data_IF_476040303718
#
_entry.id   IF_476040303718
#
_cell.length_a   1.000
_cell.length_b   1.000
_cell.length_c   1.000
_cell.angle_alpha   90.00
_cell.angle_beta   90.00
_cell.angle_gamma   90.00
#
_symmetry.space_group_name_H-M   'P 1'
#
loop_
_entity.id
_entity.type
_entity.pdbx_description
1 polymer ?
#
# COMPACT_ATOMS: atom_id res chain seq x y z
N UNK A 1 10.63 74.36 22.05
CA UNK A 1 10.55 73.19 21.52
C UNK A 1 11.52 72.50 20.73
N UNK A 2 12.02 71.42 20.64
CA UNK A 2 12.99 70.49 20.16
C UNK A 2 12.58 69.57 19.35
N UNK A 3 12.23 69.81 17.86
CA UNK A 3 11.42 68.99 17.12
C UNK A 3 12.88 67.63 17.15
N UNK A 4 12.79 66.57 17.32
CA UNK A 4 13.29 65.18 16.52
C UNK A 4 12.72 65.39 15.33
N UNK A 5 13.84 65.54 14.18
CA UNK A 5 14.20 65.06 13.53
C UNK A 5 14.72 63.57 13.35
N UNK A 6 13.49 62.55 13.10
CA UNK A 6 13.34 61.13 12.68
C UNK A 6 14.05 61.27 11.08
N UNK A 7 15.29 60.78 11.08
CA UNK A 7 15.91 60.67 9.99
C UNK A 7 15.67 59.16 9.49
N UNK A 8 14.45 59.03 8.41
CA UNK A 8 14.35 58.07 7.93
C UNK A 8 15.83 57.51 6.71
N UNK A 9 16.56 56.52 7.76
CA UNK A 9 17.51 55.52 6.91
C UNK A 9 16.61 54.76 6.34
N UNK A 10 17.08 54.92 4.82
CA UNK A 10 16.74 54.32 3.77
C UNK A 10 17.44 53.08 3.84
N UNK A 11 16.83 51.84 2.90
CA UNK A 11 17.51 50.78 2.87
C UNK A 11 18.64 50.84 1.97
N UNK A 12 19.87 50.44 2.29
CA UNK A 12 21.41 50.56 0.90
C UNK A 12 20.37 49.31 0.03
N UNK A 13 21.28 49.89 -1.09
CA UNK A 13 20.92 48.32 -2.29
C UNK A 13 21.74 46.86 -2.44
N UNK A 14 22.78 47.03 -1.43
CA UNK A 14 23.47 45.43 -0.73
C UNK A 14 22.30 44.85 0.28
N UNK A 15 21.54 45.54 1.07
CA UNK A 15 20.37 45.24 2.22
C UNK A 15 19.23 44.60 1.00
N UNK A 16 19.09 45.53 0.22
CA UNK A 16 17.88 44.61 -0.49
C UNK A 16 18.14 43.75 -1.42
N UNK A 17 19.07 43.75 -2.36
CA UNK A 17 19.64 42.31 -2.76
C UNK A 17 19.98 41.54 -1.98
N UNK A 18 20.63 40.94 -0.53
CA UNK A 18 20.72 40.25 0.29
C UNK A 18 19.36 39.63 1.16
N UNK A 19 18.81 40.32 0.96
CA UNK A 19 17.13 40.68 1.58
C UNK A 19 16.18 39.67 0.70
N UNK A 20 15.90 40.21 -0.61
CA UNK A 20 15.48 39.48 -2.29
C UNK A 20 16.13 37.82 -2.51
N UNK A 21 17.74 38.02 -1.89
CA UNK A 21 18.38 36.73 -2.58
C UNK A 21 17.72 35.88 -0.85
N UNK A 22 18.04 36.00 0.15
CA UNK A 22 17.70 35.18 0.87
C UNK A 22 15.66 34.54 1.15
N UNK A 23 14.99 35.45 0.66
CA UNK A 23 13.85 34.74 0.04
C UNK A 23 13.57 34.46 -0.79
N UNK A 24 14.45 34.50 -1.83
CA UNK A 24 14.29 33.70 -3.55
C UNK A 24 15.10 32.05 -2.34
N UNK A 25 15.97 31.99 -1.59
CA UNK A 25 16.04 30.07 -1.40
C UNK A 25 15.35 30.27 -0.29
N UNK A 26 14.39 30.97 0.07
CA UNK A 26 13.86 30.61 1.25
C UNK A 26 12.67 29.89 0.59
N UNK A 27 12.12 30.56 -0.15
CA UNK A 27 10.55 30.55 -1.53
C UNK A 27 10.80 28.80 -2.01
N UNK A 28 12.21 29.06 -2.76
CA UNK A 28 12.32 27.97 -3.53
C UNK A 28 12.55 26.81 -2.54
N UNK A 29 12.89 26.87 -1.66
CA UNK A 29 13.18 25.83 -0.34
C UNK A 29 11.66 25.01 -0.25
N UNK A 30 10.99 25.93 0.23
CA UNK A 30 9.58 25.46 0.45
C UNK A 30 8.69 25.09 -0.63
N UNK A 31 8.84 25.57 -1.62
CA UNK A 31 8.00 24.71 -2.59
C UNK A 31 8.73 23.92 -3.38
N UNK A 32 10.56 23.34 -3.13
CA UNK A 32 10.76 21.94 -3.41
C UNK A 32 10.32 20.90 -2.51
N UNK A 33 10.07 21.17 -1.40
CA UNK A 33 9.76 20.43 -0.07
C UNK A 33 7.77 20.13 -0.50
N UNK A 34 7.36 21.11 -0.63
CA UNK A 34 5.71 20.91 -1.32
C UNK A 34 5.98 19.82 -2.66
N UNK A 35 6.60 20.12 -3.42
CA UNK A 35 6.44 19.24 -4.52
C UNK A 35 6.85 17.64 -3.71
N UNK A 36 8.03 17.70 -3.05
CA UNK A 36 8.83 16.49 -3.10
C UNK A 36 7.73 15.34 -1.84
N UNK A 37 6.62 16.93 -0.97
CA UNK A 37 5.61 15.67 -0.02
C UNK A 37 4.31 15.48 -1.27
N UNK A 38 4.37 16.06 -2.22
CA UNK A 38 3.21 15.95 -2.88
C UNK A 38 3.57 14.45 -3.93
N UNK A 39 5.02 14.45 -4.43
CA UNK A 39 5.07 13.28 -4.76
C UNK A 39 5.21 11.99 -4.22
N UNK A 40 5.26 12.39 -2.85
CA UNK A 40 5.44 11.68 -1.86
C UNK A 40 3.97 10.69 -1.37
N UNK A 41 3.26 11.66 -0.83
CA UNK A 41 1.77 11.94 -1.02
C UNK A 41 1.41 10.25 -1.79
N UNK A 42 1.40 10.86 -3.06
CA UNK A 42 0.74 10.27 -4.29
C UNK A 42 1.17 8.84 -4.17
N UNK A 43 2.95 8.65 -4.40
CA UNK A 43 3.60 7.36 -4.17
C UNK A 43 3.02 6.22 -2.81
N UNK A 44 2.92 6.83 -1.93
CA UNK A 44 1.98 6.17 -0.80
C UNK A 44 0.42 5.99 -1.08
N UNK A 45 -0.40 6.60 -1.57
CA UNK A 45 -1.80 6.05 -2.05
C UNK A 45 -1.21 5.18 -2.94
N UNK A 46 -1.19 5.02 -3.78
CA UNK A 46 -1.01 3.99 -4.91
C UNK A 46 -0.39 2.63 -4.20
N UNK A 47 0.76 2.79 -3.40
CA UNK A 47 0.87 1.11 -2.76
C UNK A 47 0.17 1.34 -1.87
N UNK A 48 -0.89 1.81 -1.13
CA UNK A 48 -2.04 1.68 0.12
C UNK A 48 -3.18 1.20 -0.96
N UNK A 49 -3.23 1.61 -1.61
CA UNK A 49 -4.21 0.57 -3.14
C UNK A 49 -3.83 -0.37 -3.66
N UNK A 50 -2.76 -0.62 -3.86
CA UNK A 50 -2.24 -2.10 -4.03
C UNK A 50 -2.28 -3.36 -3.23
N UNK A 51 -1.81 -2.98 -1.65
CA UNK A 51 -1.68 -3.45 -0.48
C UNK A 51 -2.79 -3.90 -0.20
N UNK A 52 -4.07 -2.99 -0.32
CA UNK A 52 -5.42 -3.19 -0.06
C UNK A 52 -5.61 -4.41 -1.00
N UNK A 53 -5.43 -4.68 -2.35
CA UNK A 53 -6.49 -5.07 -3.44
C UNK A 53 -5.51 -6.57 -3.11
N UNK A 54 -4.39 -6.76 -3.08
CA UNK A 54 -3.60 -7.76 -2.85
C UNK A 54 -4.12 -8.64 -1.43
N UNK A 55 -4.39 -8.01 -0.17
CA UNK A 55 -5.06 -8.41 0.89
C UNK A 55 -6.21 -9.06 0.57
N UNK A 56 -7.40 -8.27 -0.15
CA UNK A 56 -8.57 -8.72 -0.16
C UNK A 56 -8.58 -10.18 -1.03
N UNK A 57 -7.43 -10.07 -1.80
CA UNK A 57 -7.10 -11.11 -3.13
C UNK A 57 -7.05 -12.81 -1.96
N UNK A 58 -6.03 -12.17 -0.72
CA UNK A 58 -5.74 -13.12 -0.09
C UNK A 58 -7.07 -13.72 0.79
N UNK A 59 -7.65 -13.12 1.41
CA UNK A 59 -8.93 -12.87 1.85
C UNK A 59 -9.83 -13.95 1.22
N UNK A 60 -10.31 -13.39 -0.09
CA UNK A 60 -10.85 -14.13 -0.87
C UNK A 60 -10.24 -15.32 -1.19
N UNK A 61 -8.91 -15.40 -1.45
CA UNK A 61 -8.28 -16.96 -1.43
C UNK A 61 -8.87 -17.94 -0.32
N UNK A 62 -8.72 -17.23 0.97
CA UNK A 62 -8.97 -17.99 2.34
C UNK A 62 -10.46 -18.44 2.55
N UNK A 63 -11.04 -17.78 1.66
CA UNK A 63 -13.16 -17.73 2.46
C UNK A 63 -13.33 -18.83 1.19
N UNK A 64 -13.21 -18.67 -0.32
CA UNK A 64 -14.18 -19.56 -1.00
C UNK A 64 -13.42 -20.80 -1.13
N UNK A 65 -14.21 -21.63 -0.51
CA UNK A 65 -14.15 -22.59 -0.56
C UNK A 65 -15.70 -23.43 -1.36
N UNK A 66 -15.63 -24.81 -1.90
CA UNK A 66 -16.80 -25.70 -2.27
C UNK A 66 -18.39 -25.35 -1.21
N UNK A 67 -18.11 -25.35 -0.02
CA UNK A 67 -19.15 -25.14 1.09
C UNK A 67 -19.52 -23.95 0.91
N UNK A 68 -19.09 -22.90 0.57
CA UNK A 68 -19.24 -21.32 0.78
C UNK A 68 -18.98 -20.42 -0.67
N UNK A 69 -19.96 -20.30 -1.39
CA UNK A 69 -19.90 -19.27 -2.63
C UNK A 69 -19.93 -17.85 -1.75
N UNK A 70 -18.48 -16.78 -1.86
CA UNK A 70 -18.07 -15.68 -1.64
C UNK A 70 -18.32 -14.87 -2.79
N UNK A 71 -18.91 -13.81 -2.24
CA UNK A 71 -19.18 -12.67 -3.50
C UNK A 71 -18.13 -12.12 -4.05
N UNK A 72 -17.79 -12.19 -5.04
CA UNK A 72 -16.47 -11.70 -5.59
C UNK A 72 -15.98 -10.21 -4.99
N UNK A 73 -15.39 -9.84 -4.52
CA UNK A 73 -15.04 -8.26 -3.29
C UNK A 73 -14.21 -7.57 -4.18
N UNK A 74 -13.71 -8.69 -4.99
CA UNK A 74 -12.79 -7.66 -6.16
C UNK A 74 -12.87 -7.77 -7.93
N UNK A 75 -13.83 -6.75 -8.37
CA UNK A 75 -13.64 -7.04 -9.67
C UNK A 75 -12.43 -6.75 -10.91
N UNK A 76 -11.66 -7.04 -9.95
CA UNK A 76 -10.27 -6.58 -11.00
C UNK A 76 -9.01 -7.82 -10.98
N UNK A 77 -9.19 -8.08 -12.22
CA UNK A 77 -9.01 -9.83 -13.39
C UNK A 77 -7.46 -9.65 -13.14
N UNK A 78 -6.69 -8.82 -12.48
CA UNK A 78 -5.44 -8.75 -12.56
C UNK A 78 -4.77 -9.97 -12.02
N UNK A 79 -5.19 -10.12 -10.34
CA UNK A 79 -5.52 -11.05 -9.93
C UNK A 79 -5.63 -12.86 -9.78
N UNK A 80 -5.64 -13.48 -10.31
CA UNK A 80 -5.65 -14.70 -10.69
C UNK A 80 -5.44 -16.18 -9.21
N UNK A 81 -6.57 -17.05 -9.02
CA UNK A 81 -6.30 -17.83 -7.77
C UNK A 81 -6.25 -18.90 -8.23
N UNK A 82 -5.52 -19.62 -8.11
CA UNK A 82 -5.39 -21.10 -8.34
C UNK A 82 -5.27 -21.99 -7.32
N UNK A 83 -6.13 -23.30 -6.93
CA UNK A 83 -5.87 -24.07 -6.24
C UNK A 83 -4.66 -24.67 -6.59
N UNK A 84 -3.79 -25.72 -5.83
CA UNK A 84 -2.86 -26.88 -6.07
C UNK A 84 -3.35 -27.51 -5.26
N UNK A 85 -2.33 -28.62 -5.15
CA UNK A 85 -2.59 -29.70 -4.92
C UNK A 85 -2.54 -29.91 -2.63
N UNK A 86 -3.48 -30.95 -2.68
CA UNK A 86 -3.87 -31.43 -1.15
C UNK A 86 -2.42 -31.23 -0.45
N UNK A 87 -2.29 -31.14 0.39
CA UNK A 87 -1.04 -31.11 1.55
C UNK A 87 -0.98 -32.48 2.01
N UNK A 88 -0.07 -32.94 2.62
CA UNK A 88 0.17 -33.99 2.95
C UNK A 88 -0.39 -33.74 4.29
N UNK A 89 -1.36 -35.11 4.88
CA UNK A 89 -1.92 -35.24 5.96
C UNK A 89 -0.23 -35.54 6.65
N UNK A 90 -1.04 -34.90 8.30
CA UNK A 90 0.19 -34.92 9.50
C UNK A 90 0.45 -36.18 9.77
N UNK A 91 1.91 -36.60 10.01
CA UNK A 91 2.29 -38.33 10.45
C UNK A 91 1.50 -38.66 11.66
N UNK A 92 0.60 -37.73 12.63
CA UNK A 92 -0.24 -38.18 13.47
C UNK A 92 -1.44 -37.95 13.84
N UNK A 93 -2.54 -38.44 12.98
CA UNK A 93 -3.86 -37.66 13.21
C UNK A 93 -4.50 -38.11 14.40
N UNK A 94 -4.90 -37.19 15.52
CA UNK A 94 -5.45 -37.13 16.44
C UNK A 94 -6.99 -37.74 16.52
N UNK A 95 -7.79 -37.79 15.70
CA UNK A 95 -9.25 -37.50 15.19
C UNK A 95 -9.12 -37.38 14.08
N UNK A 96 -10.31 -37.86 13.49
CA UNK A 96 -10.81 -37.85 12.09
C UNK A 96 -11.60 -36.61 11.83
N UNK A 97 -11.46 -36.38 10.56
CA UNK A 97 -11.59 -34.60 10.60
C UNK A 97 -12.22 -34.76 8.91
N UNK A 98 -13.19 -33.75 8.70
CA UNK A 98 -13.74 -33.23 7.66
C UNK A 98 -12.73 -32.27 6.95
N UNK A 99 -11.62 -31.70 7.41
CA UNK A 99 -11.01 -30.46 7.43
C UNK A 99 -9.24 -31.31 6.89
N UNK A 100 -9.39 -30.44 4.95
CA UNK A 100 -8.23 -31.00 4.37
C UNK A 100 -6.92 -29.88 4.44
N UNK A 101 -5.84 -29.70 4.16
CA UNK A 101 -5.07 -28.26 4.22
C UNK A 101 -4.68 -28.51 2.88
N UNK A 102 -4.83 -27.25 1.73
CA UNK A 102 -4.87 -27.72 0.18
C UNK A 102 -3.49 -26.42 -0.12
N UNK A 103 -2.50 -26.26 -0.92
CA UNK A 103 -2.09 -25.49 -1.59
C UNK A 103 -2.73 -24.40 -2.41
N UNK A 104 -2.17 -22.87 -2.56
CA UNK A 104 -2.98 -22.05 -3.39
C UNK A 104 -1.55 -20.98 -3.72
N UNK A 105 -1.88 -20.59 -4.83
CA UNK A 105 -1.36 -19.74 -5.86
C UNK A 105 -2.11 -18.43 -5.97
N UNK A 106 -1.77 -16.90 -5.59
CA UNK A 106 -2.53 -16.37 -6.36
C UNK A 106 -1.25 -15.77 -7.33
N UNK A 107 -1.55 -15.31 -8.39
CA UNK A 107 -0.73 -14.40 -9.87
C UNK A 107 -1.31 -13.88 -10.27
N UNK A 108 -0.10 -12.64 -10.09
CA UNK A 108 -0.25 -11.24 -10.68
C UNK A 108 0.56 -11.21 -12.10
N UNK A 109 -0.44 -11.28 -12.99
CA UNK A 109 0.82 -10.94 -14.20
C UNK A 109 1.05 -9.71 -14.80
N UNK A 110 0.92 -8.53 -14.17
CA UNK A 110 0.70 -7.06 -14.46
C UNK A 110 2.74 -6.81 -13.95
N UNK A 111 2.79 -7.44 -12.81
CA UNK A 111 3.77 -7.29 -11.89
C UNK A 111 4.75 -8.35 -11.85
N UNK A 112 4.71 -9.89 -12.69
CA UNK A 112 5.60 -11.10 -12.48
C UNK A 112 5.44 -11.29 -10.78
N UNK A 113 4.17 -11.17 -10.25
CA UNK A 113 4.23 -11.36 -9.33
C UNK A 113 3.37 -13.27 -8.27
N UNK A 114 4.05 -13.87 -7.99
CA UNK A 114 3.49 -14.75 -7.47
C UNK A 114 3.47 -15.41 -5.58
N UNK A 115 2.54 -15.45 -5.19
CA UNK A 115 1.98 -15.27 -3.62
C UNK A 115 1.58 -16.80 -3.64
N UNK A 116 2.54 -17.50 -2.69
CA UNK A 116 2.02 -19.21 -2.54
C UNK A 116 1.12 -19.16 -1.02
N UNK A 117 0.56 -19.70 -0.98
CA UNK A 117 -0.19 -20.09 0.80
C UNK A 117 -0.98 -21.51 0.91
N UNK A 118 -1.50 -21.33 2.32
CA UNK A 118 -2.38 -22.54 2.84
C UNK A 118 -3.70 -21.96 3.35
N UNK A 119 -4.73 -22.75 2.46
CA UNK A 119 -6.01 -22.84 2.93
C UNK A 119 -6.53 -24.20 3.59
N UNK A 120 -7.63 -23.71 4.36
CA UNK A 120 -8.59 -25.14 5.41
C UNK A 120 -9.43 -25.12 3.93
N UNK A 121 -9.79 -26.57 3.64
CA UNK A 121 -10.83 -27.11 2.64
C UNK A 121 -11.69 -28.22 3.54
N UNK A 122 -12.68 -27.78 3.05
CA UNK A 122 -14.17 -28.45 3.56
C UNK A 122 -14.03 -30.27 2.61
N UNK A 123 -14.05 -31.60 3.21
CA UNK A 123 -14.32 -32.39 2.41
C UNK A 123 -16.07 -33.25 2.69
N UNK A 124 -16.59 -33.40 1.72
CA UNK A 124 -18.03 -34.26 2.13
C UNK A 124 -18.17 -35.50 3.24
N UNK A 125 -16.68 -36.01 3.82
CA UNK A 125 -16.60 -37.17 4.31
C UNK A 125 -15.35 -36.93 4.45
N UNK A 126 -15.69 -37.29 6.33
CA UNK A 126 -14.15 -37.34 6.88
C UNK A 126 -13.35 -37.87 6.34
N UNK A 127 -11.90 -37.76 6.55
CA UNK A 127 -10.35 -38.27 6.06
C UNK A 127 -9.34 -38.94 7.27
#
# INVERSE_FOLDING_TARGET
>A
MKKLNRRHSGFTLLEVIVALTITGFVLGSLFSLVGDSKQLSWRSEQSLVQATRLRAAINFSLLEDEFSEVEQILQDDSYQIRALDLLEDPVRKTQASIYGFQAYEIINRERDEVIEGSRWIQFDLPQ
#
